data_IF_674854242038
#
_entry.id   IF_674854242038
#
_cell.length_a   1.000
_cell.length_b   1.000
_cell.length_c   1.000
_cell.angle_alpha   90.00
_cell.angle_beta   90.00
_cell.angle_gamma   90.00
#
_symmetry.space_group_name_H-M   'P 1'
#
loop_
_entity.id
_entity.type
_entity.pdbx_description
1 polymer ?
#
# COMPACT_ATOMS: atom_id res chain seq x y z
N UNK A 1 14.62 -14.36 -22.47
CA UNK A 1 13.72 -14.80 -21.82
C UNK A 1 13.08 -14.08 -20.42
N UNK A 2 11.83 -13.67 -20.70
CA UNK A 2 11.58 -12.67 -19.28
C UNK A 2 11.20 -12.99 -18.10
N UNK A 3 11.34 -13.12 -16.65
CA UNK A 3 10.68 -13.71 -16.24
C UNK A 3 9.33 -12.38 -15.13
N UNK A 4 8.88 -12.32 -16.16
CA UNK A 4 7.73 -11.78 -15.31
C UNK A 4 7.32 -11.77 -14.25
N UNK A 5 6.78 -11.15 -13.28
CA UNK A 5 6.42 -11.48 -10.99
C UNK A 5 5.36 -12.66 -11.65
N UNK A 6 5.28 -13.16 -10.93
CA UNK A 6 4.73 -14.58 -10.55
C UNK A 6 3.36 -14.08 -9.88
N UNK A 7 3.11 -13.22 -9.01
CA UNK A 7 2.06 -12.30 -8.76
C UNK A 7 1.33 -12.24 -10.63
N UNK A 8 2.07 -11.41 -11.30
CA UNK A 8 1.17 -11.15 -12.61
C UNK A 8 1.01 -12.11 -13.41
N UNK A 9 1.32 -13.38 -12.75
CA UNK A 9 0.77 -14.60 -13.88
C UNK A 9 0.04 -14.95 -13.18
N UNK A 10 -0.01 -15.03 -11.96
CA UNK A 10 -1.42 -15.52 -10.97
C UNK A 10 -2.60 -14.62 -10.95
N UNK A 11 -2.77 -13.71 -10.75
CA UNK A 11 -3.94 -12.59 -12.07
C UNK A 11 -4.17 -13.12 -13.25
N UNK A 12 -3.27 -13.01 -14.15
CA UNK A 12 -3.64 -13.64 -15.60
C UNK A 12 -4.81 -15.51 -15.69
N UNK A 13 -4.36 -16.34 -14.75
CA UNK A 13 -4.77 -17.47 -14.33
C UNK A 13 -6.60 -17.46 -14.10
N UNK A 14 -6.78 -16.32 -13.29
CA UNK A 14 -8.43 -16.36 -12.72
C UNK A 14 -9.10 -15.89 -13.79
N UNK A 15 -9.30 -15.98 -14.73
CA UNK A 15 -9.70 -15.39 -15.43
C UNK A 15 -10.40 -16.49 -16.63
N UNK A 16 -9.87 -18.02 -16.39
CA UNK A 16 -10.04 -18.96 -17.24
C UNK A 16 -10.32 -20.39 -16.45
N UNK A 17 -11.89 -20.83 -16.24
CA UNK A 17 -12.51 -21.73 -16.07
C UNK A 17 -11.91 -22.86 -15.02
N UNK A 18 -12.89 -23.38 -14.24
CA UNK A 18 -12.87 -24.33 -13.68
C UNK A 18 -12.32 -25.79 -13.53
N UNK A 19 -11.59 -26.52 -12.37
CA UNK A 19 -11.72 -27.88 -11.92
C UNK A 19 -11.51 -28.14 -10.35
N UNK A 20 -12.34 -28.78 -9.88
CA UNK A 20 -12.35 -29.25 -8.50
C UNK A 20 -11.28 -30.35 -8.27
N UNK A 21 -10.99 -30.13 -6.63
CA UNK A 21 -10.93 -31.43 -6.05
C UNK A 21 -10.35 -31.28 -4.25
N UNK A 22 -10.90 -32.37 -3.63
CA UNK A 22 -10.92 -31.87 -2.44
C UNK A 22 -9.77 -32.62 -1.70
N UNK A 23 -9.68 -33.43 -0.29
CA UNK A 23 -8.89 -32.50 1.08
C UNK A 23 -7.86 -32.90 1.80
N UNK A 24 -7.55 -32.64 3.04
CA UNK A 24 -6.80 -33.04 4.22
C UNK A 24 -5.35 -33.26 4.31
N UNK A 25 -4.17 -33.08 5.10
CA UNK A 25 -4.44 -33.12 6.88
C UNK A 25 -3.40 -32.32 7.04
N UNK A 26 -3.32 -32.27 8.45
CA UNK A 26 -2.76 -31.69 9.83
C UNK A 26 -1.34 -31.98 10.02
N UNK A 27 -0.53 -31.37 10.21
CA UNK A 27 0.66 -31.30 10.96
C UNK A 27 1.94 -30.37 11.53
N UNK A 28 1.84 -30.23 12.86
CA UNK A 28 2.71 -29.16 13.27
C UNK A 28 4.22 -29.33 12.58
N UNK A 29 5.01 -27.72 12.93
CA UNK A 29 6.05 -27.45 13.72
C UNK A 29 7.77 -27.40 13.37
N UNK A 30 7.54 -25.83 13.64
CA UNK A 30 9.39 -25.04 13.04
C UNK A 30 10.41 -25.72 12.20
N UNK A 31 10.59 -24.93 11.46
CA UNK A 31 11.84 -24.01 11.06
C UNK A 31 11.46 -23.42 9.47
N UNK A 32 12.76 -22.54 9.25
CA UNK A 32 13.17 -22.06 7.90
C UNK A 32 12.36 -21.01 6.93
N UNK A 33 11.17 -20.63 7.67
CA UNK A 33 10.34 -19.99 6.65
C UNK A 33 10.39 -18.52 7.55
N UNK A 34 10.14 -17.23 5.85
CA UNK A 34 10.26 -16.25 6.68
C UNK A 34 8.56 -16.07 7.22
N UNK A 35 8.23 -14.84 7.82
CA UNK A 35 6.83 -14.40 7.89
C UNK A 35 6.28 -14.20 6.45
N UNK A 36 6.47 -13.85 6.04
CA UNK A 36 5.99 -13.28 4.68
C UNK A 36 5.38 -14.52 4.02
N UNK A 37 6.17 -15.83 3.66
CA UNK A 37 6.38 -17.12 3.27
C UNK A 37 5.07 -18.01 3.53
N UNK A 38 5.21 -18.04 4.75
CA UNK A 38 3.80 -18.32 5.78
C UNK A 38 2.38 -17.82 5.49
N UNK A 39 2.64 -16.53 5.39
CA UNK A 39 1.58 -15.83 4.98
C UNK A 39 0.82 -15.98 4.35
N UNK A 40 1.80 -15.90 3.08
CA UNK A 40 1.68 -16.64 1.68
C UNK A 40 1.16 -18.23 1.42
N UNK A 41 1.81 -19.30 2.00
CA UNK A 41 1.86 -20.42 2.05
C UNK A 41 0.20 -21.29 2.50
N UNK A 42 0.24 -19.99 4.02
CA UNK A 42 -1.54 -20.43 4.36
C UNK A 42 -2.31 -20.02 3.45
N UNK A 43 -2.17 -18.83 2.44
CA UNK A 43 -3.29 -17.84 1.79
C UNK A 43 -3.93 -18.84 0.83
N UNK A 44 -2.72 -19.72 0.10
CA UNK A 44 -2.91 -20.48 -1.17
C UNK A 44 -3.26 -21.95 -0.57
N UNK A 45 -3.27 -22.28 0.31
CA UNK A 45 -3.69 -23.44 0.92
C UNK A 45 -2.32 -24.67 0.49
N UNK A 46 -1.55 -24.54 0.58
CA UNK A 46 -0.42 -25.55 0.37
C UNK A 46 0.88 -25.36 1.29
N UNK A 47 1.21 -26.88 1.89
CA UNK A 47 1.65 -27.23 2.97
C UNK A 47 3.16 -26.87 2.40
N UNK A 48 3.95 -26.41 2.74
CA UNK A 48 5.73 -26.33 2.84
C UNK A 48 6.36 -27.70 3.02
N UNK A 49 7.12 -28.05 2.15
CA UNK A 49 7.84 -29.58 1.89
C UNK A 49 9.28 -29.02 3.16
N UNK A 50 9.40 -29.68 3.79
CA UNK A 50 10.45 -29.96 4.80
C UNK A 50 11.33 -29.66 4.16
N UNK A 51 12.42 -28.75 4.16
CA UNK A 51 13.56 -28.99 3.58
C UNK A 51 14.79 -29.79 4.40
N UNK A 52 15.52 -30.59 4.25
CA UNK A 52 16.73 -31.89 4.15
C UNK A 52 17.57 -30.75 4.25
N UNK A 53 18.08 -30.66 5.64
CA UNK A 53 19.69 -30.17 6.53
C UNK A 53 20.77 -30.95 5.71
N UNK A 54 21.20 -30.12 4.77
CA UNK A 54 22.84 -30.69 4.51
C UNK A 54 23.46 -29.90 5.32
N UNK A 55 24.17 -30.71 5.77
CA UNK A 55 25.69 -30.80 6.48
C UNK A 55 26.46 -29.42 6.84
N UNK A 56 26.36 -29.18 8.21
CA UNK A 56 27.34 -28.14 8.74
C UNK A 56 28.80 -28.76 8.83
N UNK A 57 29.61 -28.12 8.91
CA UNK A 57 31.00 -28.25 8.97
C UNK A 57 31.04 -27.09 10.08
N UNK A 58 31.88 -27.43 11.31
CA UNK A 58 31.87 -26.97 12.39
C UNK A 58 33.04 -25.79 12.99
N UNK A 59 32.42 -24.94 13.95
CA UNK A 59 33.29 -23.46 15.07
C UNK A 59 34.21 -24.08 15.04
N UNK A 60 35.35 -22.57 14.80
CA UNK A 60 36.12 -22.21 15.93
C UNK A 60 35.96 -20.93 16.72
N UNK A 61 35.97 -20.55 17.48
CA UNK A 61 35.53 -19.58 18.44
C UNK A 61 36.65 -18.46 18.89
N UNK A 62 36.60 -17.22 18.55
CA UNK A 62 37.15 -16.19 20.11
C UNK A 62 36.75 -14.98 19.92
N UNK A 63 36.64 -14.15 21.56
CA UNK A 63 36.75 -13.59 22.31
C UNK A 63 36.88 -11.74 21.53
N UNK A 64 35.81 -11.25 22.70
CA UNK A 64 36.39 -9.39 23.16
C UNK A 64 35.13 -8.25 22.52
N UNK A 65 34.82 -8.66 24.12
CA UNK A 65 33.63 -7.00 23.93
C UNK A 65 35.14 -6.08 24.16
N UNK A 66 34.50 -4.85 23.36
CA UNK A 66 34.11 -3.80 24.55
C UNK A 66 32.42 -2.72 23.42
N UNK A 67 31.99 -2.43 24.19
CA UNK A 67 30.75 -1.32 24.28
C UNK A 67 31.56 -0.37 24.36
N UNK A 68 31.30 0.84 23.60
CA UNK A 68 30.90 1.56 23.90
C UNK A 68 29.68 2.74 22.84
N UNK A 69 29.08 3.35 24.81
CA UNK A 69 28.28 4.75 24.28
C UNK A 69 26.84 4.79 23.27
N UNK A 70 25.47 4.45 23.73
CA UNK A 70 24.43 5.22 23.65
C UNK A 70 24.64 6.42 23.04
N UNK A 71 24.28 6.55 22.63
CA UNK A 71 23.64 7.99 21.50
C UNK A 71 22.37 7.44 20.79
N UNK A 72 21.32 7.82 22.07
CA UNK A 72 20.52 8.75 22.36
C UNK A 72 20.49 9.22 21.45
N UNK A 73 19.99 9.45 20.04
CA UNK A 73 19.54 10.66 18.91
C UNK A 73 18.25 10.81 19.04
N UNK A 74 17.42 11.44 19.76
CA UNK A 74 16.65 12.63 20.01
C UNK A 74 16.62 13.61 19.03
N UNK A 75 15.61 12.57 17.95
CA UNK A 75 15.12 13.59 16.55
C UNK A 75 13.77 13.68 17.34
N UNK A 76 13.94 14.33 18.12
CA UNK A 76 12.47 14.87 18.44
C UNK A 76 12.71 16.46 18.12
N UNK A 77 12.24 17.20 16.96
CA UNK A 77 12.74 18.46 16.57
C UNK A 77 12.48 18.41 15.40
N UNK A 78 10.91 18.83 14.80
CA UNK A 78 10.56 20.06 14.20
C UNK A 78 9.10 19.70 13.38
N UNK A 79 8.41 19.81 14.75
CA UNK A 79 6.72 19.96 14.64
C UNK A 79 6.28 21.16 14.52
N UNK A 80 6.69 22.19 13.10
CA UNK A 80 6.28 23.45 13.47
C UNK A 80 5.30 23.92 11.94
N UNK A 81 4.15 22.87 11.58
CA UNK A 81 2.89 23.84 11.24
C UNK A 81 2.16 22.64 12.16
N UNK A 82 1.21 23.18 13.04
CA UNK A 82 0.35 22.66 13.85
C UNK A 82 -0.65 22.04 12.22
N UNK A 83 -0.74 20.79 12.27
CA UNK A 83 -1.40 20.13 11.48
C UNK A 83 -3.34 20.29 11.50
N UNK A 84 -3.59 20.31 10.48
CA UNK A 84 -5.27 20.38 10.44
C UNK A 84 -5.96 19.44 11.15
N UNK A 85 -6.66 19.39 11.84
CA UNK A 85 -7.22 17.71 12.99
C UNK A 85 -7.67 16.97 12.11
N UNK A 86 -7.48 15.95 12.52
CA UNK A 86 -7.51 14.37 11.95
C UNK A 86 -6.50 14.62 10.93
N UNK A 87 -5.42 14.99 10.29
CA UNK A 87 -4.52 14.99 9.32
C UNK A 87 -3.30 14.31 10.30
N UNK A 88 -2.69 13.34 10.04
CA UNK A 88 -1.25 13.27 10.36
C UNK A 88 0.01 13.46 9.25
N UNK A 89 1.17 13.16 9.43
CA UNK A 89 2.55 13.21 8.57
C UNK A 89 2.74 12.04 8.06
N UNK A 90 2.91 11.54 6.87
CA UNK A 90 3.54 10.58 6.63
C UNK A 90 5.31 10.71 6.33
N UNK A 91 5.71 9.38 6.51
CA UNK A 91 7.51 9.64 6.87
C UNK A 91 8.17 10.18 5.52
N UNK A 92 8.68 10.93 6.18
CA UNK A 92 9.97 11.64 4.27
C UNK A 92 10.57 10.51 3.96
N UNK A 93 10.45 10.17 2.10
CA UNK A 93 11.03 9.16 1.71
C UNK A 93 12.16 8.97 1.82
N UNK A 94 12.68 7.94 2.02
CA UNK A 94 14.16 7.60 2.17
C UNK A 94 14.50 7.46 0.92
N UNK A 95 15.67 7.77 0.93
CA UNK A 95 16.72 7.89 -0.12
C UNK A 95 17.05 6.72 -0.12
N UNK A 96 16.27 5.54 -1.57
CA UNK A 96 16.33 4.38 -1.49
C UNK A 96 17.96 3.83 -2.25
N UNK A 97 18.46 3.72 -1.26
CA UNK A 97 19.82 2.98 -1.30
C UNK A 97 19.38 1.75 -1.06
N UNK A 98 19.76 0.82 -2.49
CA UNK A 98 19.90 -0.66 -2.71
C UNK A 98 18.58 -1.17 -2.61
N UNK A 99 17.61 -1.56 -3.51
CA UNK A 99 16.93 -2.87 -4.25
C UNK A 99 16.10 -2.58 -4.81
N UNK A 100 16.51 -1.98 -6.13
CA UNK A 100 15.76 -2.21 -7.10
C UNK A 100 15.57 -3.67 -7.62
N UNK A 101 14.43 -4.25 -7.49
CA UNK A 101 13.76 -4.81 -8.29
C UNK A 101 14.57 -4.95 -9.86
N UNK A 102 14.57 -6.11 -10.56
CA UNK A 102 15.10 -6.16 -11.89
C UNK A 102 13.60 -5.62 -12.91
N UNK A 103 12.96 -4.90 -12.60
CA UNK A 103 11.40 -4.25 -13.02
C UNK A 103 11.48 -2.56 -12.86
N UNK A 104 11.99 -2.19 -12.15
CA UNK A 104 12.15 -0.78 -11.66
C UNK A 104 11.11 -0.91 -10.52
N UNK A 105 10.73 -1.36 -10.24
CA UNK A 105 9.48 -1.37 -9.39
C UNK A 105 10.52 -1.57 -7.82
N UNK A 106 9.86 -0.21 -7.02
CA UNK A 106 10.85 -0.25 -5.65
C UNK A 106 9.92 0.57 -4.19
N UNK A 107 9.65 -0.24 -3.45
CA UNK A 107 9.04 0.60 -2.28
C UNK A 107 9.55 1.72 -1.52
N UNK A 108 9.21 2.52 -1.37
CA UNK A 108 9.67 3.76 -1.30
C UNK A 108 9.48 4.59 0.21
N UNK A 109 8.40 4.16 0.39
CA UNK A 109 7.76 4.51 1.70
C UNK A 109 6.44 3.03 2.37
N UNK A 110 6.75 2.97 3.22
CA UNK A 110 5.85 2.15 4.15
C UNK A 110 5.41 2.58 5.35
N UNK A 111 4.18 3.42 6.15
CA UNK A 111 3.80 4.12 6.98
C UNK A 111 2.56 3.68 7.11
N UNK A 112 1.94 3.66 8.58
CA UNK A 112 0.41 3.10 9.15
C UNK A 112 0.01 4.79 9.79
N UNK A 113 -1.24 4.65 9.51
CA UNK A 113 -2.07 5.57 10.59
C UNK A 113 -1.79 5.34 11.59
N UNK A 114 -2.38 6.52 12.75
CA UNK A 114 -2.59 6.32 13.86
C UNK A 114 -2.70 5.32 14.37
N UNK A 115 -4.01 4.70 14.30
CA UNK A 115 -4.80 3.62 14.75
C UNK A 115 -4.52 2.31 14.53
N UNK A 116 -3.02 2.25 13.39
CA UNK A 116 -2.75 1.23 12.62
C UNK A 116 -3.80 0.73 11.64
N UNK A 117 -4.95 1.25 11.11
CA UNK A 117 -5.93 0.66 10.61
C UNK A 117 -6.12 0.38 9.44
N UNK A 118 -4.88 1.72 9.08
CA UNK A 118 -4.87 1.61 7.68
C UNK A 118 -2.76 1.77 6.99
N UNK A 119 -2.53 1.24 6.28
CA UNK A 119 -1.28 1.17 5.75
C UNK A 119 -0.99 2.14 4.53
N UNK A 120 -0.39 2.73 4.26
CA UNK A 120 0.03 3.12 2.90
C UNK A 120 1.44 3.02 2.35
N UNK A 121 1.64 2.29 1.23
CA UNK A 121 2.48 1.98 0.46
C UNK A 121 2.81 3.06 -0.71
N UNK A 122 3.73 3.24 -0.71
CA UNK A 122 4.66 4.09 -2.02
C UNK A 122 5.49 3.38 -2.62
N UNK A 123 4.57 3.50 -4.04
CA UNK A 123 5.81 2.35 -5.14
C UNK A 123 6.71 3.70 -6.14
N UNK A 124 8.19 3.43 -6.20
CA UNK A 124 8.62 3.76 -7.49
C UNK A 124 8.51 3.08 -8.58
N UNK A 125 7.73 3.40 -10.28
CA UNK A 125 7.70 2.43 -10.93
C UNK A 125 8.08 2.82 -12.53
N UNK A 126 8.83 2.40 -12.99
CA UNK A 126 9.75 2.91 -14.16
C UNK A 126 11.00 3.45 -14.00
N UNK A 127 11.65 3.77 -14.98
CA UNK A 127 12.98 4.44 -14.71
C UNK A 127 13.11 5.84 -14.59
N UNK A 128 13.12 6.55 -16.08
CA UNK A 128 12.56 7.65 -16.57
C UNK A 128 12.14 8.52 -17.32
N UNK A 129 10.87 9.56 -17.13
CA UNK A 129 10.05 9.90 -15.59
C UNK A 129 9.80 8.64 -14.66
N UNK A 130 10.20 8.04 -13.46
CA UNK A 130 9.29 7.23 -12.46
C UNK A 130 7.90 7.90 -12.83
N UNK A 131 6.75 6.80 -12.03
CA UNK A 131 6.13 6.68 -11.56
C UNK A 131 5.62 6.56 -10.68
N UNK A 132 4.71 7.39 -9.69
CA UNK A 132 4.72 7.01 -8.42
C UNK A 132 3.16 6.59 -8.10
N UNK A 133 3.19 5.10 -7.31
CA UNK A 133 1.60 4.80 -6.91
C UNK A 133 1.83 4.68 -5.82
N UNK A 134 0.45 4.94 -4.96
CA UNK A 134 0.21 4.53 -4.21
C UNK A 134 -0.72 3.47 -3.21
N UNK A 135 -0.31 2.43 -3.06
CA UNK A 135 -1.42 1.18 -2.56
C UNK A 135 -1.37 1.62 -0.86
N UNK A 136 -3.15 1.87 -0.52
CA UNK A 136 -3.66 1.85 0.61
C UNK A 136 -4.01 0.20 1.05
N UNK A 137 -4.20 -0.06 2.22
CA UNK A 137 -4.53 -1.59 2.84
C UNK A 137 -5.47 -1.49 3.85
N UNK A 138 -5.93 -1.91 4.50
CA UNK A 138 -7.22 -1.56 5.33
C UNK A 138 -6.49 -2.60 6.23
N UNK A 139 -6.45 -2.85 7.56
CA UNK A 139 -6.43 -3.95 8.81
C UNK A 139 -7.35 -4.02 9.74
N UNK A 140 -7.87 -5.13 9.76
CA UNK A 140 -8.98 -5.77 10.87
C UNK A 140 -10.36 -4.89 10.75
N UNK A 141 -10.58 -4.59 9.48
CA UNK A 141 -11.85 -3.27 8.70
C UNK A 141 -12.83 -4.08 7.79
N UNK A 142 -13.97 -4.92 8.37
CA UNK A 142 -15.17 -5.27 7.88
C UNK A 142 -16.10 -3.95 8.01
N UNK A 143 -16.31 -3.17 6.52
CA UNK A 143 -17.09 -1.89 6.51
C UNK A 143 -17.85 -1.92 6.20
N UNK A 144 -19.61 -1.89 6.56
CA UNK A 144 -20.27 -1.73 5.61
C UNK A 144 -20.36 -0.72 4.62
N UNK A 145 -19.71 0.42 4.44
CA UNK A 145 -19.74 1.62 3.47
C UNK A 145 -18.15 1.71 3.16
N UNK A 146 -17.96 2.27 1.78
CA UNK A 146 -16.79 2.56 1.65
C UNK A 146 -15.79 3.66 2.32
N UNK A 147 -14.98 3.37 2.85
CA UNK A 147 -13.88 4.07 3.56
C UNK A 147 -13.21 5.31 2.59
N UNK A 148 -12.94 6.67 2.67
CA UNK A 148 -12.08 7.28 1.59
C UNK A 148 -10.94 7.76 2.78
N UNK A 149 -9.76 7.77 2.20
CA UNK A 149 -8.30 8.45 2.96
C UNK A 149 -8.21 9.42 2.10
N UNK A 150 -7.74 10.69 2.75
CA UNK A 150 -7.35 11.64 2.15
C UNK A 150 -5.80 11.46 1.65
N UNK A 151 -4.90 12.02 1.01
CA UNK A 151 -3.43 12.49 0.64
C UNK A 151 -3.12 13.63 0.19
N UNK A 152 -2.49 14.14 1.16
CA UNK A 152 -2.36 15.69 0.43
C UNK A 152 -0.41 15.83 0.09
N UNK A 153 -0.03 16.20 -0.68
CA UNK A 153 1.20 15.94 -0.95
C UNK A 153 1.66 17.36 -2.19
N UNK A 154 2.86 18.03 -2.00
CA UNK A 154 3.25 18.58 -2.90
C UNK A 154 3.68 18.03 -4.36
N UNK A 155 3.69 18.71 -5.66
CA UNK A 155 3.88 18.16 -6.79
C UNK A 155 4.87 18.97 -7.28
N UNK A 156 5.61 18.51 -8.58
CA UNK A 156 7.02 18.74 -8.89
C UNK A 156 6.91 20.14 -9.31
N UNK A 157 5.74 20.82 -9.42
CA UNK A 157 5.48 22.32 -10.04
C UNK A 157 5.43 23.22 -7.82
N UNK A 158 5.65 22.12 -6.88
CA UNK A 158 5.32 23.10 -5.78
C UNK A 158 3.88 23.17 -5.61
N UNK A 159 2.73 22.82 -5.96
CA UNK A 159 1.43 22.66 -6.12
C UNK A 159 1.21 21.80 -5.14
N UNK A 160 0.08 22.03 -4.16
CA UNK A 160 -0.40 21.18 -3.33
C UNK A 160 -1.58 20.28 -4.34
N UNK A 161 -1.05 18.92 -4.14
CA UNK A 161 -2.27 18.40 -4.72
C UNK A 161 -2.88 17.26 -3.28
N UNK A 162 -4.45 17.36 -3.41
CA UNK A 162 -5.19 16.65 -2.52
C UNK A 162 -5.57 15.29 -3.15
N UNK A 163 -5.29 14.09 -2.79
CA UNK A 163 -6.17 12.97 -3.42
C UNK A 163 -6.90 12.13 -2.48
N UNK A 164 -8.25 11.60 -3.18
CA UNK A 164 -9.26 11.04 -2.25
C UNK A 164 -8.64 9.42 -2.83
N UNK A 165 -8.78 8.26 -1.79
CA UNK A 165 -8.76 7.27 -1.89
C UNK A 165 -9.84 6.53 -1.57
N UNK A 166 -10.48 5.91 -2.17
CA UNK A 166 -11.66 4.87 -1.35
C UNK A 166 -11.17 3.74 -1.78
N UNK A 167 -11.38 3.13 -0.32
CA UNK A 167 -11.16 1.46 -0.48
C UNK A 167 -12.68 0.90 0.22
N UNK A 168 -13.22 -0.24 -0.49
CA UNK A 168 -13.93 -1.38 -0.17
C UNK A 168 -13.82 -2.61 0.52
N UNK A 169 -14.52 -3.34 1.01
CA UNK A 169 -14.00 -4.83 1.21
C UNK A 169 -13.96 -5.52 -0.55
N UNK A 170 -13.04 -6.18 -0.98
CA UNK A 170 -12.99 -6.67 -1.91
C UNK A 170 -13.58 -8.03 -1.75
N UNK A 171 -14.06 -9.13 -2.65
CA UNK A 171 -13.94 -10.33 -2.60
C UNK A 171 -13.13 -11.57 -1.46
N UNK A 172 -12.10 -10.72 -2.17
CA UNK A 172 -10.55 -11.99 -1.66
C UNK A 172 -9.48 -11.04 -1.22
N UNK A 173 -9.12 -11.49 0.26
CA UNK A 173 -7.94 -10.39 0.76
C UNK A 173 -8.27 -9.34 1.53
N UNK A 174 -7.57 -8.98 2.02
CA UNK A 174 -7.66 -7.09 2.52
C UNK A 174 -8.35 -5.92 1.67
N UNK A 175 -8.88 -5.46 2.54
CA UNK A 175 -9.57 -3.84 1.49
C UNK A 175 -8.74 -3.31 1.31
N UNK A 176 -8.51 -3.10 -0.24
CA UNK A 176 -7.28 -2.30 -0.79
C UNK A 176 -7.38 -1.36 -1.97
N UNK A 177 -7.17 -0.66 -2.11
CA UNK A 177 -6.82 0.72 -3.37
C UNK A 177 -5.12 0.77 -4.10
N UNK A 178 -5.66 0.96 -5.15
CA UNK A 178 -3.97 1.48 -5.98
C UNK A 178 -4.34 2.36 -6.85
N UNK A 179 -3.98 3.67 -6.59
CA UNK A 179 -3.97 4.58 -7.37
C UNK A 179 -2.58 5.75 -7.90
N UNK A 180 -2.52 6.21 -8.76
CA UNK A 180 -1.41 7.49 -9.23
C UNK A 180 -1.32 8.45 -8.42
N UNK A 181 0.32 8.60 -8.33
CA UNK A 181 0.46 9.72 -7.45
C UNK A 181 0.43 11.17 -8.98
N UNK A 182 -0.05 11.76 -9.23
CA UNK A 182 0.08 12.89 -10.13
C UNK A 182 0.75 13.85 -9.60
N UNK A 183 2.09 13.73 -10.82
CA UNK A 183 2.82 15.25 -10.59
C UNK A 183 3.83 15.11 -9.03
N UNK A 184 3.59 13.83 -8.64
CA UNK A 184 4.26 13.81 -7.17
C UNK A 184 5.82 13.19 -7.83
N UNK A 185 7.19 13.59 -6.73
CA UNK A 185 8.54 13.42 -7.03
C UNK A 185 9.00 12.54 -5.94
N UNK A 186 10.48 12.37 -6.03
CA UNK A 186 11.25 12.04 -5.08
C UNK A 186 11.39 13.58 -3.92
N UNK A 187 11.52 14.29 -4.83
CA UNK A 187 12.22 15.38 -4.25
C UNK A 187 10.66 16.04 -3.43
N UNK A 188 9.41 16.15 -4.17
CA UNK A 188 8.59 16.55 -3.68
C UNK A 188 7.77 16.12 -2.37
N UNK A 189 8.47 14.51 -2.11
CA UNK A 189 8.07 13.92 -0.88
C UNK A 189 9.21 14.01 0.18
N UNK A 190 10.13 14.81 -0.09
CA UNK A 190 11.34 15.32 0.87
C UNK A 190 10.60 16.43 1.40
N UNK A 191 9.63 17.46 1.08
CA UNK A 191 8.44 18.02 1.89
C UNK A 191 7.50 17.37 2.50
N UNK A 192 7.23 17.81 3.52
CA UNK A 192 6.25 17.78 4.32
C UNK A 192 4.60 16.85 3.57
N UNK A 193 4.53 15.29 3.66
CA UNK A 193 2.85 15.06 2.56
C UNK A 193 2.57 14.24 4.26
N UNK A 194 1.11 14.14 3.91
CA UNK A 194 0.16 13.76 5.11
C UNK A 194 -0.57 12.95 4.55
N UNK A 195 -1.64 12.28 5.39
CA UNK A 195 -3.05 11.58 5.12
C UNK A 195 -3.43 12.14 6.26
N UNK A 196 -5.10 11.50 6.02
CA UNK A 196 -6.29 11.49 6.98
C UNK A 196 -6.76 9.91 7.14
N UNK A 197 -6.73 9.69 8.26
CA UNK A 197 -6.98 8.00 8.76
C UNK A 197 -8.76 7.87 8.00
N UNK A 198 -8.92 6.86 7.01
CA UNK A 198 -10.21 6.37 5.80
C UNK A 198 -10.99 6.48 7.49
N UNK A 199 -12.31 7.53 6.46
CA UNK A 199 -13.38 7.58 6.56
C UNK A 199 -14.60 7.15 6.11
N UNK A 200 -15.43 6.57 7.09
CA UNK A 200 -16.92 6.45 5.97
C UNK A 200 -17.48 7.75 5.50
N UNK A 201 -18.09 7.31 3.81
CA UNK A 201 -18.74 8.16 2.89
C UNK A 201 -20.11 8.65 3.62
N UNK A 202 -20.68 9.49 3.78
CA UNK A 202 -21.62 9.90 4.22
C UNK A 202 -22.30 10.60 3.18
N UNK A 203 -23.96 10.78 3.11
CA UNK A 203 -24.14 11.80 1.95
C UNK A 203 -24.15 13.35 2.41
N UNK A 204 -23.72 13.39 3.67
CA UNK A 204 -23.22 14.99 4.07
C UNK A 204 -21.76 15.34 3.05
N UNK A 205 -20.73 14.03 2.60
CA UNK A 205 -20.18 14.23 2.58
C UNK A 205 -19.43 15.20 1.52
N UNK A 206 -19.13 16.13 1.90
CA UNK A 206 -18.47 17.22 0.50
C UNK A 206 -17.17 17.59 -0.07
N UNK A 207 -16.79 17.07 -0.96
CA UNK A 207 -15.46 16.99 -1.30
C UNK A 207 -16.15 18.21 -2.90
N UNK A 208 -14.40 18.78 -2.89
CA UNK A 208 -14.23 19.72 -4.16
C UNK A 208 -14.25 19.02 -5.27
N UNK A 209 -15.13 19.42 -6.47
CA UNK A 209 -15.33 18.50 -7.90
C UNK A 209 -14.15 18.10 -8.44
N UNK A 210 -13.28 19.06 -8.84
CA UNK A 210 -11.42 18.83 -9.38
C UNK A 210 -10.76 17.88 -8.67
N UNK A 211 -10.72 18.04 -7.32
CA UNK A 211 -10.50 16.53 -6.80
C UNK A 211 -10.91 15.37 -7.17
N UNK A 212 -12.48 15.21 -6.70
CA UNK A 212 -13.10 13.73 -7.16
C UNK A 212 -12.65 13.70 -8.62
N UNK A 213 -12.77 14.09 -9.72
CA UNK A 213 -12.14 14.00 -10.87
C UNK A 213 -10.38 13.79 -10.79
N UNK A 214 -9.87 14.47 -10.30
CA UNK A 214 -8.51 14.01 -9.93
C UNK A 214 -8.51 12.43 -10.08
N UNK A 215 -8.79 12.56 -8.71
CA UNK A 215 -9.02 11.19 -8.00
C UNK A 215 -9.74 9.75 -7.97
N UNK A 216 -10.71 10.21 -9.31
CA UNK A 216 -10.90 8.95 -10.27
C UNK A 216 -10.12 8.66 -11.52
N UNK A 217 -9.54 9.24 -11.82
CA UNK A 217 -8.61 9.49 -13.14
C UNK A 217 -7.28 8.78 -12.35
N UNK A 218 -7.01 8.90 -11.17
CA UNK A 218 -5.41 8.64 -10.46
C UNK A 218 -6.14 6.81 -10.08
N UNK A 219 -7.40 6.55 -10.62
CA UNK A 219 -7.76 4.85 -10.26
C UNK A 219 -6.54 4.02 -10.99
N UNK A 220 -5.83 3.41 -10.54
CA UNK A 220 -5.22 2.37 -11.63
C UNK A 220 -5.71 0.87 -11.63
N UNK A 221 -6.38 0.16 -10.82
CA UNK A 221 -7.13 -1.34 -11.10
C UNK A 221 -8.64 -1.30 -10.56
N UNK A 222 -9.02 -2.09 -11.53
CA UNK A 222 -10.54 -1.94 -10.93
C UNK A 222 -11.22 -2.35 -9.52
N UNK A 223 -10.32 -2.48 -8.47
CA UNK A 223 -10.81 -2.50 -7.06
C UNK A 223 -11.30 -1.11 -6.87
N UNK A 224 -10.20 -0.09 -7.00
CA UNK A 224 -10.14 1.20 -7.21
C UNK A 224 -11.06 1.62 -7.86
N UNK A 225 -11.56 1.47 -8.88
CA UNK A 225 -12.71 2.21 -9.64
C UNK A 225 -13.91 1.37 -9.59
N UNK A 226 -14.13 0.01 -8.56
CA UNK A 226 -15.61 -0.47 -7.58
C UNK A 226 -15.45 -0.21 -6.77
N UNK A 227 -14.35 0.57 -6.06
CA UNK A 227 -14.50 1.54 -4.83
C UNK A 227 -15.31 2.84 -5.04
N UNK A 228 -14.98 3.37 -6.08
CA UNK A 228 -15.55 4.38 -6.81
C UNK A 228 -17.04 4.96 -6.96
N UNK A 229 -17.03 3.30 -7.72
CA UNK A 229 -18.82 3.32 -7.96
C UNK A 229 -20.14 3.49 -6.71
N UNK A 230 -19.28 2.60 -5.83
CA UNK A 230 -19.87 2.28 -4.29
C UNK A 230 -20.07 3.43 -3.87
N UNK A 231 -18.83 4.30 -3.64
CA UNK A 231 -18.86 6.35 -3.59
C UNK A 231 -19.80 6.93 -4.47
N UNK A 232 -20.09 6.61 -5.49
CA UNK A 232 -21.05 6.74 -6.32
C UNK A 232 -22.61 7.24 -5.86
N UNK A 233 -22.61 6.09 -5.07
CA UNK A 233 -23.88 5.65 -4.98
C UNK A 233 -24.32 6.26 -3.27
N UNK A 234 -23.38 7.26 -2.85
CA UNK A 234 -23.62 7.52 -1.59
C UNK A 234 -23.50 8.93 -1.49
N UNK A 235 -23.04 9.42 -2.65
CA UNK A 235 -22.48 11.21 -2.53
C UNK A 235 -24.14 11.92 -3.28
N UNK A 236 -24.02 13.10 -3.37
CA UNK A 236 -24.70 14.02 -4.11
C UNK A 236 -24.64 14.14 -5.33
N UNK A 237 -25.88 14.03 -6.34
CA UNK A 237 -26.30 14.21 -7.88
C UNK A 237 -25.04 15.14 -8.31
N UNK A 238 -24.14 16.02 -7.56
CA UNK A 238 -23.10 17.04 -8.72
C UNK A 238 -22.34 16.08 -8.60
N UNK A 239 -21.31 15.39 -7.70
CA UNK A 239 -20.08 14.24 -7.56
C UNK A 239 -20.69 12.83 -7.67
N UNK A 240 -21.72 12.42 -8.25
CA UNK A 240 -22.18 11.42 -8.97
C UNK A 240 -21.91 11.66 -10.18
N UNK A 241 -22.21 12.82 -11.23
CA UNK A 241 -21.74 13.42 -12.53
C UNK A 241 -20.35 12.92 -12.51
N UNK A 242 -19.42 13.28 -11.46
CA UNK A 242 -18.29 13.89 -11.67
C UNK A 242 -17.50 12.83 -11.91
N UNK A 243 -17.64 11.44 -11.00
CA UNK A 243 -17.36 9.94 -11.12
C UNK A 243 -17.59 9.46 -12.25
N UNK A 244 -19.24 9.35 -12.36
CA UNK A 244 -19.50 8.77 -13.59
C UNK A 244 -18.47 9.23 -14.88
N UNK A 245 -18.54 10.23 -14.78
CA UNK A 245 -17.69 10.80 -16.29
C UNK A 245 -16.23 10.82 -16.13
N UNK A 246 -15.55 10.22 -14.58
CA UNK A 246 -14.15 9.69 -14.90
C UNK A 246 -14.23 7.79 -14.81
N UNK A 247 -14.82 7.77 -14.60
CA UNK A 247 -15.39 6.16 -14.65
C UNK A 247 -15.81 5.08 -16.32
N UNK A 248 -16.12 6.30 -17.08
CA UNK A 248 -16.24 6.06 -18.84
C UNK A 248 -15.19 5.95 -19.38
#
# INVERSE_FOLDING_TARGET
MSAGSVAQRSWRSFIGGRQPHLPRTVGRGRDGYTLRQRFWASFIGVDLPSASLGTVPTAEASAGLPMPSSRESTRSGLLTGRLEPGWFALPPLLEVSGLTAAGGDALILEASSPDRGARFLVRRHGTVPPEYRLELVLQGVDAARPLVSSVRYATASGNEQVLLVPVIQGQFGPPASLVRLPGFTADSASAEWTARAPAPVTPSTAWDAATVADSVRAALNEATRAAWRQVRELVGDDLRRVIDGGLS
#
